data_IF_576087960960
#
_entry.id   IF_576087960960
#
_cell.length_a   1.000
_cell.length_b   1.000
_cell.length_c   1.000
_cell.angle_alpha   90.00
_cell.angle_beta   90.00
_cell.angle_gamma   90.00
#
_symmetry.space_group_name_H-M   'P 1'
#
loop_
_entity.id
_entity.type
_entity.pdbx_description
1 polymer ?
#
# COMPACT_ATOMS: atom_id res chain seq x y z
N UNK A 1 -5.86 -12.05 -2.23
CA UNK A 1 -6.32 -10.70 -2.81
C UNK A 1 -6.73 -10.21 -1.09
N UNK A 2 -6.05 -9.28 -1.37
CA UNK A 2 -6.63 -8.35 0.23
C UNK A 2 -6.82 -6.96 -0.54
N UNK A 3 -8.22 -6.41 0.48
CA UNK A 3 -8.27 -4.91 -0.04
C UNK A 3 -8.74 -4.54 0.98
N UNK A 4 -8.61 -3.29 1.17
CA UNK A 4 -9.08 -2.31 2.32
C UNK A 4 -9.32 -0.86 1.78
N UNK A 5 -10.69 -0.43 2.27
CA UNK A 5 -10.79 1.44 1.79
C UNK A 5 -11.10 1.61 3.35
N UNK A 6 -11.42 3.36 2.67
CA UNK A 6 -11.86 4.10 3.60
C UNK A 6 -13.09 5.19 3.45
N UNK A 7 -14.01 5.51 4.03
CA UNK A 7 -14.87 6.25 2.63
C UNK A 7 -15.45 7.31 3.87
N UNK A 8 -15.35 8.75 2.50
CA UNK A 8 -15.46 10.11 3.82
C UNK A 8 -17.13 9.81 4.15
N UNK A 9 -17.89 11.27 4.71
CA UNK A 9 -19.07 11.51 5.18
C UNK A 9 -20.19 11.49 4.16
N UNK A 10 -19.37 11.23 2.43
CA UNK A 10 -20.50 11.50 1.61
C UNK A 10 -20.19 10.00 0.95
N UNK A 11 -19.92 9.12 1.42
CA UNK A 11 -19.72 7.63 1.42
C UNK A 11 -18.77 7.20 -0.22
N UNK A 12 -17.54 8.40 -0.35
CA UNK A 12 -16.85 8.09 -1.42
C UNK A 12 -15.57 7.73 -1.18
N UNK A 13 -14.85 7.21 -2.03
CA UNK A 13 -13.49 6.42 -1.30
C UNK A 13 -12.27 7.20 -1.31
N UNK A 14 -12.19 7.44 0.00
CA UNK A 14 -11.03 8.17 0.40
C UNK A 14 -9.70 7.44 0.07
N UNK A 15 -9.52 6.22 0.70
CA UNK A 15 -8.26 5.84 0.84
C UNK A 15 -8.65 4.29 0.31
N UNK A 16 -7.91 3.70 -0.36
CA UNK A 16 -8.14 2.30 -0.94
C UNK A 16 -7.02 1.61 -0.56
N UNK A 17 -6.42 0.60 -0.27
CA UNK A 17 -4.95 -0.07 -0.17
C UNK A 17 -5.52 -1.71 -0.39
N UNK A 18 -4.61 -2.08 -1.78
CA UNK A 18 -4.55 -3.88 -2.13
C UNK A 18 -3.30 -4.25 -2.27
N UNK A 19 -3.50 -5.60 -2.22
CA UNK A 19 -1.98 -6.39 -2.62
C UNK A 19 -2.66 -8.28 -2.82
N UNK A 20 -1.62 -8.31 -4.12
CA UNK A 20 -2.22 -10.00 -4.48
C UNK A 20 -1.74 -11.01 -3.42
N UNK A 21 -1.82 -12.31 -3.68
CA UNK A 21 -1.28 -12.98 -2.82
C UNK A 21 0.49 -13.30 -3.02
N UNK A 22 0.83 -12.90 -4.46
CA UNK A 22 2.03 -13.05 -4.69
C UNK A 22 2.88 -11.89 -4.16
N UNK A 23 2.39 -10.71 -3.40
CA UNK A 23 3.37 -9.50 -2.97
C UNK A 23 3.29 -9.51 -1.30
N UNK A 24 2.21 -10.45 -1.19
CA UNK A 24 2.06 -10.89 0.90
C UNK A 24 2.78 -11.86 1.17
N UNK A 25 3.24 -13.20 -0.23
CA UNK A 25 4.14 -13.70 0.08
C UNK A 25 5.92 -13.37 -0.21
N UNK A 26 5.71 -12.37 -1.38
CA UNK A 26 7.29 -12.00 -1.57
C UNK A 26 7.65 -11.10 0.09
N UNK A 27 6.69 -10.53 0.75
CA UNK A 27 6.76 -9.72 1.87
C UNK A 27 7.05 -10.78 3.01
N UNK A 28 6.71 -11.89 3.04
CA UNK A 28 7.08 -13.27 4.29
C UNK A 28 8.39 -13.88 4.21
N UNK A 29 8.80 -13.60 2.70
CA UNK A 29 10.08 -14.13 2.34
C UNK A 29 11.25 -13.03 2.85
N UNK A 30 10.72 -11.58 1.98
CA UNK A 30 11.63 -10.94 1.79
C UNK A 30 11.55 -9.10 2.63
N UNK A 31 10.77 -9.11 3.74
CA UNK A 31 10.52 -8.39 4.57
C UNK A 31 11.79 -7.44 5.23
N UNK A 32 12.85 -7.97 5.12
CA UNK A 32 14.25 -7.19 5.66
C UNK A 32 14.24 -5.46 5.04
N UNK A 33 13.89 -5.12 3.62
CA UNK A 33 13.83 -4.30 3.08
C UNK A 33 12.65 -3.33 2.92
N UNK A 34 11.94 -2.77 3.53
CA UNK A 34 11.02 -1.85 3.01
C UNK A 34 10.78 -0.45 2.75
N UNK A 35 10.65 -0.26 1.66
CA UNK A 35 10.63 1.04 0.68
C UNK A 35 9.45 1.48 0.80
N UNK A 36 8.68 2.72 0.97
CA UNK A 36 7.85 3.30 0.17
C UNK A 36 7.82 4.74 -0.35
N UNK A 37 7.24 4.68 -1.46
CA UNK A 37 6.92 5.96 -2.38
C UNK A 37 5.59 6.31 -2.72
N UNK A 38 6.06 7.70 -2.57
CA UNK A 38 4.58 8.84 -3.12
C UNK A 38 4.79 8.85 -4.75
N UNK A 39 4.01 8.45 -5.76
CA UNK A 39 3.87 9.22 -6.80
C UNK A 39 2.79 9.62 -6.92
N UNK A 40 2.92 11.11 -7.76
CA UNK A 40 1.70 11.98 -8.06
C UNK A 40 1.29 12.02 -9.35
N UNK A 41 -0.38 12.64 -10.08
CA UNK A 41 -0.70 12.61 -11.50
C UNK A 41 -0.93 11.28 -11.99
N UNK A 42 -0.66 9.63 -11.26
CA UNK A 42 -1.28 9.08 -12.21
C UNK A 42 -2.38 8.32 -12.33
N UNK A 43 -3.51 9.29 -11.83
CA UNK A 43 -4.83 8.91 -11.56
C UNK A 43 -5.91 10.26 -11.70
N UNK A 44 -6.94 10.13 -11.98
CA UNK A 44 -7.97 11.47 -12.69
C UNK A 44 -7.99 12.01 -11.73
N UNK A 45 -7.89 11.73 -10.21
CA UNK A 45 -8.37 12.84 -9.24
C UNK A 45 -6.52 13.46 -8.51
N UNK A 46 -5.66 12.82 -9.40
CA UNK A 46 -4.11 13.66 -9.13
C UNK A 46 -4.02 13.21 -7.44
N UNK A 47 -4.37 12.05 -6.80
CA UNK A 47 -4.24 12.01 -6.11
C UNK A 47 -2.89 10.58 -5.57
N UNK A 48 -2.22 10.93 -4.41
CA UNK A 48 -0.68 10.40 -4.44
C UNK A 48 -1.57 8.62 -4.74
N UNK A 49 -0.28 8.21 -5.51
CA UNK A 49 -0.37 6.69 -5.14
C UNK A 49 1.08 6.33 -4.39
N UNK A 50 0.88 5.58 -3.66
CA UNK A 50 1.60 5.13 -2.61
C UNK A 50 1.68 3.99 -2.47
N UNK A 51 3.54 3.30 -3.00
CA UNK A 51 3.66 1.67 -3.42
C UNK A 51 4.82 1.43 -2.52
N UNK A 52 4.67 0.12 -1.64
CA UNK A 52 5.59 -0.64 -0.98
C UNK A 52 6.12 -1.60 -1.65
N UNK A 53 7.95 -1.30 -1.45
CA UNK A 53 8.79 -2.24 -2.48
C UNK A 53 9.66 -2.66 -1.41
N UNK A 54 10.44 -4.01 -2.06
CA UNK A 54 11.59 -4.72 -1.39
C UNK A 54 12.39 -4.71 -2.11
N UNK A 55 13.50 -5.37 -2.56
CA UNK A 55 14.44 -6.02 -2.88
C UNK A 55 14.58 -7.92 -2.70
N UNK A 56 14.90 -8.75 -3.85
CA UNK A 56 14.92 -10.27 -3.50
C UNK A 56 16.66 -10.21 -3.68
N UNK A 57 17.00 -11.83 -3.38
CA UNK A 57 18.70 -11.99 -3.34
C UNK A 57 19.19 -11.31 -4.48
N UNK A 58 18.87 -10.87 -5.77
CA UNK A 58 19.17 -10.99 -6.80
C UNK A 58 19.01 -9.04 -7.14
N UNK A 59 18.44 -8.95 -6.47
CA UNK A 59 18.52 -7.08 -6.52
C UNK A 59 17.00 -6.55 -7.04
N UNK A 60 16.45 -7.65 -7.44
CA UNK A 60 15.15 -7.25 -8.10
C UNK A 60 13.88 -6.74 -7.56
N UNK A 61 13.59 -5.67 -7.69
CA UNK A 61 12.59 -5.08 -7.22
C UNK A 61 10.76 -5.61 -6.36
N UNK A 62 10.82 -6.15 -5.49
CA UNK A 62 9.68 -7.05 -5.55
C UNK A 62 7.96 -5.84 -4.94
N UNK A 63 6.96 -6.07 -5.68
CA UNK A 63 6.08 -4.91 -4.76
C UNK A 63 4.88 -5.67 -3.91
N UNK A 64 4.75 -5.23 -2.51
CA UNK A 64 4.44 -5.52 -1.92
C UNK A 64 2.85 -5.14 -1.49
N UNK A 65 2.52 -3.91 -2.01
CA UNK A 65 1.23 -3.64 -2.32
C UNK A 65 0.91 -1.73 -2.46
N UNK A 66 0.38 -0.94 -2.90
CA UNK A 66 -0.12 0.19 -3.13
C UNK A 66 -1.50 0.37 -3.03
N UNK A 67 -1.22 2.32 -2.59
CA UNK A 67 -2.53 2.13 -1.64
C UNK A 67 -2.83 3.85 -2.93
N UNK A 68 -3.97 4.06 -2.80
CA UNK A 68 -4.67 5.85 -2.75
C UNK A 68 -5.16 6.30 -1.91
N UNK A 69 -4.10 7.11 -1.91
CA UNK A 69 -4.79 7.72 -0.89
C UNK A 69 -5.04 9.47 -1.21
N UNK A 70 -6.79 9.76 -0.77
CA UNK A 70 -7.18 10.94 -1.28
C UNK A 70 -6.14 12.46 -0.74
N UNK A 71 -5.66 12.42 0.44
CA UNK A 71 -5.00 13.10 1.36
C UNK A 71 -3.65 12.63 1.66
N UNK A 72 -2.27 13.86 2.29
CA UNK A 72 -1.25 13.24 3.14
C UNK A 72 -1.33 13.23 4.10
N UNK A 73 -2.38 13.69 4.71
CA UNK A 73 -2.11 13.74 6.50
C UNK A 73 -1.60 12.34 6.82
N UNK A 74 -1.05 13.31 8.23
CA UNK A 74 -0.50 11.82 9.22
C UNK A 74 -1.48 10.83 9.61
N UNK A 75 -2.73 11.13 9.74
CA UNK A 75 -3.67 10.01 9.83
C UNK A 75 -4.26 9.23 8.72
N UNK A 76 -4.04 9.72 7.66
CA UNK A 76 -4.02 9.15 6.29
C UNK A 76 -2.80 7.65 5.79
N UNK A 77 -1.64 8.69 6.61
CA UNK A 77 0.22 7.70 6.21
C UNK A 77 -0.44 6.36 7.74
N UNK A 78 -1.24 6.89 8.75
CA UNK A 78 -1.42 5.83 10.12
C UNK A 78 -2.30 4.74 9.82
N UNK A 79 -3.53 5.35 9.05
CA UNK A 79 -4.58 4.50 8.40
C UNK A 79 -3.77 3.14 7.19
N UNK A 80 -3.32 3.86 6.30
CA UNK A 80 -2.16 3.12 5.59
C UNK A 80 -1.13 1.91 5.91
N UNK A 81 -0.38 2.67 7.04
CA UNK A 81 0.77 1.65 7.45
C UNK A 81 -0.21 0.74 8.73
N UNK A 82 -1.15 0.83 8.96
CA UNK A 82 -2.28 -0.23 9.80
C UNK A 82 -2.76 -1.12 8.79
N UNK A 83 -3.49 -0.54 7.22
CA UNK A 83 -3.63 -1.56 6.75
C UNK A 83 -2.87 -2.07 5.91
N UNK A 84 -1.73 -1.80 5.92
CA UNK A 84 -0.31 -2.34 5.62
C UNK A 84 -0.05 -3.83 6.21
N UNK A 85 0.29 -3.59 7.35
CA UNK A 85 0.59 -4.70 8.33
C UNK A 85 -0.88 -5.40 8.55
N UNK A 86 -2.17 -5.29 8.55
CA UNK A 86 -2.91 -6.21 8.77
C UNK A 86 -2.87 -6.57 7.36
N UNK A 87 -2.69 -6.23 6.58
CA UNK A 87 -2.41 -7.47 5.32
C UNK A 87 -1.32 -8.18 5.15
N UNK A 88 -0.54 -7.84 6.05
CA UNK A 88 0.84 -8.82 5.94
C UNK A 88 0.91 -9.63 7.05
N UNK A 89 0.01 -9.53 7.63
CA UNK A 89 -0.12 -10.55 9.05
C UNK A 89 -0.20 -12.34 8.16
N UNK A 90 0.41 -13.49 7.96
CA UNK A 90 0.08 -14.38 8.27
C UNK A 90 -0.58 -15.22 9.29
N UNK A 91 -1.85 -15.82 9.12
CA UNK A 91 -2.68 -16.40 9.29
C UNK A 91 -2.17 -17.39 10.42
#
# INVERSE_FOLDING_TARGET
MFWKYLLDDDKRIQNLFWCDGTSRYGYSVFRDILRFHATYGQNKYKWPLVIFSGVDHYMRRLEFGCVILSNESEESYVWLLRSFLEAMKEK
#
